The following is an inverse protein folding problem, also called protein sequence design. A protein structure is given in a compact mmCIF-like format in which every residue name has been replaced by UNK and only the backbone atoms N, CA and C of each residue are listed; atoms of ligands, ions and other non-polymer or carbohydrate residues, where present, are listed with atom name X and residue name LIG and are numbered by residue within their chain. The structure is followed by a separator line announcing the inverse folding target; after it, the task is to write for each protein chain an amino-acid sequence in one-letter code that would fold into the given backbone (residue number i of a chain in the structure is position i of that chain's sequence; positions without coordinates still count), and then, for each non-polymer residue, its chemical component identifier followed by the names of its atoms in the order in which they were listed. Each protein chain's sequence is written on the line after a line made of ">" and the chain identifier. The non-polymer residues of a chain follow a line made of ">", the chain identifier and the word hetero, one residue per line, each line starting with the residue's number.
data_IF_021309501589
#
_entry.id   IF_021309501589
#
_cell.length_a   1.000
_cell.length_b   1.000
_cell.length_c   1.000
_cell.angle_alpha   90.00
_cell.angle_beta   90.00
_cell.angle_gamma   90.00
#
_symmetry.space_group_name_H-M   'P 1'
#
loop_
_entity.id
_entity.type
_entity.pdbx_description
1 polymer ?
#
# COMPACT_ATOMS: atom_id res chain seq x y z
N UNK A 1 15.38 10.19 -1.91
CA UNK A 1 15.24 9.52 -0.56
C UNK A 1 15.34 8.48 -0.82
N UNK A 2 14.33 7.67 -1.83
CA UNK A 2 14.09 6.14 -2.14
C UNK A 2 15.01 5.01 -2.48
N UNK A 3 15.75 6.10 -3.75
CA UNK A 3 17.45 5.35 -3.81
C UNK A 3 18.37 5.02 -2.98
N UNK A 4 18.62 6.15 -2.12
CA UNK A 4 19.49 6.06 -0.83
C UNK A 4 18.90 5.10 -0.07
N UNK A 5 18.12 4.92 0.23
CA UNK A 5 17.14 4.23 1.08
C UNK A 5 17.47 2.77 0.51
N UNK A 6 17.59 2.52 -0.42
CA UNK A 6 17.65 1.08 -1.30
C UNK A 6 18.77 0.66 -1.54
N UNK A 7 19.80 1.14 -1.64
CA UNK A 7 21.15 1.09 -2.05
C UNK A 7 21.57 0.94 -0.53
N UNK A 8 21.30 1.48 0.64
CA UNK A 8 21.82 1.13 2.08
C UNK A 8 20.95 0.03 2.85
N UNK A 9 19.75 -0.72 1.70
CA UNK A 9 18.60 -1.59 2.73
C UNK A 9 18.52 -2.69 1.22
N UNK A 10 19.59 -3.23 0.79
CA UNK A 10 18.97 -4.02 -0.49
C UNK A 10 18.26 -4.79 0.29
N UNK A 11 18.77 -5.96 0.88
CA UNK A 11 18.35 -7.62 1.56
C UNK A 11 17.06 -7.27 2.52
N UNK A 12 16.50 -5.60 2.91
CA UNK A 12 15.61 -6.04 3.51
C UNK A 12 14.56 -5.84 3.29
N UNK A 13 13.24 -6.98 3.56
CA UNK A 13 11.77 -6.72 2.55
C UNK A 13 11.25 -5.20 2.89
N UNK A 14 10.93 -4.83 1.75
CA UNK A 14 10.31 -3.66 1.03
C UNK A 14 9.06 -4.05 0.69
N UNK A 15 7.96 -3.46 1.60
CA UNK A 15 6.25 -3.49 0.74
C UNK A 15 6.16 -1.45 0.60
N UNK A 16 6.05 -1.67 -0.39
CA UNK A 16 5.37 -0.36 -0.89
C UNK A 16 4.62 -0.13 -1.31
N UNK A 17 3.45 1.02 -0.87
CA UNK A 17 2.28 1.37 -1.66
C UNK A 17 1.98 2.74 -2.20
N UNK A 18 1.63 3.04 -3.22
CA UNK A 18 1.05 3.68 -4.13
C UNK A 18 -0.47 3.84 -4.18
N UNK A 19 -1.04 4.80 -4.92
CA UNK A 19 -2.23 4.87 -5.36
C UNK A 19 -2.54 6.75 -5.37
N UNK A 20 -3.55 6.87 -5.92
CA UNK A 20 -4.34 8.64 -5.41
C UNK A 20 -4.53 8.31 -4.08
N UNK A 21 -5.69 7.46 -3.77
CA UNK A 21 -6.01 7.65 -2.29
C UNK A 21 -6.07 6.51 -1.55
N UNK A 22 -5.98 6.18 -0.41
CA UNK A 22 -6.07 4.71 0.33
C UNK A 22 -4.17 4.57 0.96
N UNK A 23 -3.27 5.23 0.43
CA UNK A 23 -2.39 4.82 0.90
C UNK A 23 -2.12 4.90 2.33
N UNK A 24 -2.12 6.04 2.80
CA UNK A 24 -1.98 5.73 4.47
C UNK A 24 -2.42 5.23 5.62
N UNK A 25 -3.69 5.18 5.32
CA UNK A 25 -4.62 3.86 5.61
C UNK A 25 -4.06 2.29 5.32
N UNK A 26 -3.90 2.06 4.39
CA UNK A 26 -3.39 0.82 3.84
C UNK A 26 -1.86 0.48 4.45
N UNK A 27 -1.20 1.57 4.52
CA UNK A 27 0.23 1.25 4.53
C UNK A 27 0.31 0.86 6.46
N UNK A 28 -0.45 1.93 7.18
CA UNK A 28 -0.75 2.24 8.44
C UNK A 28 -1.29 0.81 8.88
N UNK A 29 -2.46 0.09 8.60
CA UNK A 29 -3.19 -0.86 9.03
C UNK A 29 -2.06 -2.50 8.36
N UNK A 30 -1.40 -2.44 7.76
CA UNK A 30 -0.19 -3.78 6.90
C UNK A 30 0.51 -3.19 8.03
N UNK A 31 1.18 -2.02 8.63
CA UNK A 31 2.33 -2.23 9.30
C UNK A 31 1.77 -2.42 10.74
N UNK A 32 0.24 -2.10 11.57
CA UNK A 32 -0.44 -2.63 12.09
C UNK A 32 -0.22 -4.32 12.42
N UNK A 33 -1.08 -4.69 11.40
CA UNK A 33 -1.20 -6.18 10.85
C UNK A 33 0.48 -7.25 11.02
N UNK A 34 1.10 -6.38 10.34
CA UNK A 34 2.46 -7.45 10.64
C UNK A 34 3.06 -7.24 12.31
N UNK A 35 3.10 -6.18 12.57
CA UNK A 35 3.13 -5.92 14.57
C UNK A 35 2.69 -6.79 14.98
N UNK A 36 1.34 -7.09 14.70
CA UNK A 36 0.67 -7.60 15.76
C UNK A 36 0.99 -9.33 15.71
N UNK A 37 1.88 -9.87 14.20
CA UNK A 37 2.03 -10.97 13.76
C UNK A 37 3.55 -11.35 14.26
N UNK A 38 4.36 -10.22 14.90
CA UNK A 38 5.66 -10.52 15.83
C UNK A 38 6.81 -10.02 15.27
N UNK A 39 6.02 -9.44 13.99
CA UNK A 39 7.22 -9.10 12.61
C UNK A 39 8.20 -7.82 13.52
N UNK A 40 9.49 -8.12 13.04
CA UNK A 40 10.21 -6.62 13.16
C UNK A 40 9.65 -5.60 11.91
N UNK A 41 8.83 -4.34 12.16
CA UNK A 41 8.14 -3.63 11.05
C UNK A 41 8.61 -2.43 11.05
N UNK A 42 8.57 -1.81 10.21
CA UNK A 42 8.88 -0.13 10.14
C UNK A 42 8.20 0.39 9.12
N UNK A 43 7.36 1.02 9.44
CA UNK A 43 6.33 2.02 8.71
C UNK A 43 7.51 3.53 7.97
N UNK A 44 7.44 3.82 7.42
CA UNK A 44 8.24 4.95 6.58
C UNK A 44 7.98 5.97 5.25
N UNK A 45 8.49 6.27 5.07
CA UNK A 45 7.83 6.94 3.85
C UNK A 45 7.16 8.31 3.91
N UNK A 46 6.37 8.45 3.53
CA UNK A 46 4.95 9.77 3.55
C UNK A 46 4.41 9.70 4.46
N UNK A 47 4.43 8.34 5.28
CA UNK A 47 3.44 8.54 6.47
C UNK A 47 4.62 8.00 7.62
N UNK A 48 4.70 7.66 8.65
CA UNK A 48 5.40 7.22 9.73
C UNK A 48 6.54 8.12 9.68
N UNK A 49 7.78 7.13 9.76
CA UNK A 49 9.11 7.90 10.05
C UNK A 49 9.50 8.35 8.91
N UNK A 50 10.51 9.44 8.57
CA UNK A 50 11.31 9.61 7.42
C UNK A 50 12.04 8.57 6.64
N UNK A 51 11.85 8.49 5.65
CA UNK A 51 12.55 7.31 5.21
C UNK A 51 13.99 6.59 5.38
N UNK A 52 14.88 8.01 5.42
CA UNK A 52 16.28 7.88 6.06
C UNK A 52 16.58 8.00 7.63
N UNK A 53 15.44 8.46 8.22
CA UNK A 53 15.93 8.76 9.70
C UNK A 53 16.26 7.73 10.29
N UNK A 54 15.52 6.16 10.22
CA UNK A 54 16.11 5.09 10.93
C UNK A 54 17.65 4.70 10.99
N UNK A 55 18.67 4.62 11.79
CA UNK A 55 20.20 4.65 11.80
C UNK A 55 20.54 2.62 12.06
N UNK A 56 19.36 2.11 12.99
CA UNK A 56 20.24 0.91 13.62
C UNK A 56 19.05 0.08 12.63
N UNK A 57 19.06 -1.04 12.04
CA UNK A 57 17.88 -1.40 11.00
C UNK A 57 18.54 -3.36 10.94
N UNK A 58 17.75 -3.97 11.31
CA UNK A 58 18.50 -5.05 11.41
C UNK A 58 18.19 -5.91 9.85
N UNK A 59 18.74 -6.83 9.75
CA UNK A 59 18.67 -7.52 8.12
C UNK A 59 17.11 -8.42 8.05
N UNK A 60 16.43 -8.69 9.83
CA UNK A 60 15.18 -8.79 9.49
C UNK A 60 14.20 -7.94 9.00
N UNK A 61 13.97 -7.07 9.59
CA UNK A 61 12.86 -5.67 9.72
C UNK A 61 12.44 -5.68 8.28
N UNK A 62 11.44 -5.94 8.30
CA UNK A 62 10.50 -5.44 7.30
C UNK A 62 9.98 -3.83 6.95
N UNK A 63 9.71 -3.33 6.10
CA UNK A 63 9.95 -2.14 5.64
C UNK A 63 8.39 -1.65 5.15
N UNK A 64 7.56 -1.29 5.59
CA UNK A 64 6.33 -0.70 5.06
C UNK A 64 6.36 0.61 4.21
N UNK A 65 6.33 0.53 3.14
CA UNK A 65 6.75 2.55 2.67
C UNK A 65 5.97 3.05 1.69
N UNK A 66 4.83 4.15 2.51
CA UNK A 66 4.26 5.18 1.66
C UNK A 66 5.14 5.34 0.88
N UNK A 67 4.97 5.51 -0.29
CA UNK A 67 5.06 6.45 -1.77
C UNK A 67 4.42 6.76 -2.50
N UNK A 68 4.51 8.52 -2.48
CA UNK A 68 4.18 9.45 -3.22
C UNK A 68 4.63 9.80 -4.89
N UNK A 69 3.96 10.12 -6.00
CA UNK A 69 3.77 9.90 -7.39
C UNK A 69 5.49 10.56 -7.71
N UNK A 70 5.31 12.16 -6.73
CA UNK A 70 6.81 13.13 -6.87
C UNK A 70 8.29 12.05 -6.06
N UNK A 71 7.82 11.36 -4.90
CA UNK A 71 9.32 10.34 -5.14
C UNK A 71 9.48 9.17 -5.69
N UNK A 72 8.55 8.83 -6.55
CA UNK A 72 8.63 7.47 -7.51
C UNK A 72 9.06 8.40 -8.69
N UNK A 73 8.63 9.42 -8.80
CA UNK A 73 9.04 10.02 -10.12
C UNK A 73 10.52 10.42 -10.24
N UNK A 74 11.17 11.02 -9.50
CA UNK A 74 12.68 10.95 -9.44
C UNK A 74 13.59 10.12 -8.76
N UNK A 75 12.94 8.39 -8.59
CA UNK A 75 14.01 7.17 -8.52
C UNK A 75 14.00 6.95 -9.43
N UNK A 76 15.01 5.79 -9.62
CA UNK A 76 15.83 5.58 -10.17
C UNK A 76 16.43 3.87 -10.12
N UNK A 77 16.80 3.36 -8.93
CA UNK A 77 17.33 2.40 -8.32
C UNK A 77 16.56 1.72 -7.22
N UNK A 78 15.51 2.10 -7.32
CA UNK A 78 14.66 1.82 -6.03
C UNK A 78 14.05 0.44 -6.41
N UNK A 79 13.91 -0.20 -5.51
CA UNK A 79 13.07 -1.53 -5.60
C UNK A 79 12.55 -2.29 -4.62
N UNK A 80 11.20 -2.47 -5.05
CA UNK A 80 10.06 -3.25 -3.82
C UNK A 80 9.77 -4.32 -3.81
N UNK A 81 9.99 -5.44 -2.74
CA UNK A 81 9.60 -6.99 -2.75
C UNK A 81 7.75 -7.29 -3.37
N UNK A 82 7.07 -5.99 -2.67
CA UNK A 82 5.53 -6.12 -2.94
C UNK A 82 5.68 -5.17 -3.27
N UNK A 83 4.64 -4.67 -4.18
CA UNK A 83 4.41 -3.07 -5.18
C UNK A 83 2.62 -3.36 -4.70
N UNK A 84 2.03 -2.35 -4.15
CA UNK A 84 0.59 -2.13 -4.29
C UNK A 84 0.66 -0.77 -4.83
N UNK A 85 -0.65 -1.00 -6.05
CA UNK A 85 -0.71 0.43 -6.95
C UNK A 85 -2.48 0.32 -6.47
N UNK A 86 -2.95 0.54 -5.34
CA UNK A 86 -4.51 0.87 -4.91
C UNK A 86 -5.22 1.54 -6.11
N UNK A 87 -5.19 2.36 -6.29
CA UNK A 87 -6.10 3.10 -7.55
C UNK A 87 -5.34 4.16 -8.23
N UNK A 88 -5.98 4.55 -9.61
CA UNK A 88 -5.07 5.82 -10.54
C UNK A 88 -6.65 6.76 -10.61
N UNK A 89 -6.44 7.95 -9.99
CA UNK A 89 -7.32 8.69 -10.72
C UNK A 89 -6.77 10.18 -10.93
N UNK A 90 -7.10 11.30 -11.60
CA UNK A 90 -6.83 12.51 -11.56
C UNK A 90 -6.19 13.45 -10.59
N UNK A 91 -5.51 13.71 -10.16
CA UNK A 91 -4.66 13.98 -9.26
C UNK A 91 -3.21 14.55 -9.39
N UNK A 92 -2.54 16.08 -8.80
CA UNK A 92 -1.83 16.16 -9.43
C UNK A 92 -1.26 16.55 -10.68
N UNK A 93 -2.32 17.39 -11.63
CA UNK A 93 -1.64 17.29 -13.16
C UNK A 93 -0.96 18.91 -13.37
N UNK A 94 -1.32 19.31 -12.85
CA UNK A 94 -0.63 20.75 -12.52
C UNK A 94 1.08 20.31 -12.51
N UNK A 95 0.94 19.59 -11.98
CA UNK A 95 3.14 18.68 -11.60
C UNK A 95 3.08 17.93 -13.16
N UNK A 96 2.22 16.88 -13.28
CA UNK A 96 2.63 15.59 -14.07
C UNK A 96 2.28 15.70 -15.28
N UNK A 97 1.35 16.85 -15.54
CA UNK A 97 0.84 17.35 -16.99
C UNK A 97 0.10 16.66 -17.80
N UNK A 98 -0.51 15.29 -17.13
CA UNK A 98 -1.13 14.66 -17.84
C UNK A 98 -1.58 13.11 -16.82
N UNK A 99 -2.61 12.41 -16.70
CA UNK A 99 -2.63 10.80 -15.89
C UNK A 99 -1.82 10.43 -16.19
N UNK A 100 -1.35 10.12 -17.71
CA UNK A 100 -0.55 8.83 -18.48
C UNK A 100 0.92 9.45 -17.44
N UNK A 101 1.36 10.44 -17.31
CA UNK A 101 2.86 10.92 -16.69
C UNK A 101 2.36 10.69 -15.34
N UNK A 102 1.48 10.93 -14.80
CA UNK A 102 1.13 10.73 -13.20
C UNK A 102 1.09 8.69 -13.32
N UNK A 103 0.33 8.25 -13.76
CA UNK A 103 0.85 6.72 -14.01
C UNK A 103 2.13 6.20 -13.95
N UNK A 104 2.76 6.74 -14.66
CA UNK A 104 3.88 6.52 -15.81
C UNK A 104 4.75 6.59 -14.17
N UNK A 105 4.69 7.89 -13.19
CA UNK A 105 5.17 7.79 -12.50
C UNK A 105 5.14 6.72 -10.98
N UNK A 106 4.23 6.63 -11.21
CA UNK A 106 3.59 4.84 -9.86
C UNK A 106 3.80 4.05 -10.48
N UNK A 107 4.13 3.67 -11.61
CA UNK A 107 4.29 2.68 -12.41
C UNK A 107 5.96 2.05 -12.46
N UNK A 108 7.22 3.30 -12.34
CA UNK A 108 8.02 3.06 -12.25
C UNK A 108 8.23 1.99 -10.82
N UNK A 109 7.26 1.61 -9.59
CA UNK A 109 7.45 1.01 -8.96
C UNK A 109 7.46 -0.70 -9.01
N UNK A 110 7.12 -0.34 -10.41
CA UNK A 110 6.71 -2.22 -10.63
C UNK A 110 7.61 -2.12 -12.01
N UNK A 111 8.19 -1.57 -12.51
CA UNK A 111 9.48 -1.10 -13.61
C UNK A 111 10.62 -1.64 -13.32
N UNK A 112 10.88 -1.18 -11.90
CA UNK A 112 11.93 -1.61 -11.13
C UNK A 112 12.22 -2.92 -10.64
N UNK A 113 11.20 -3.93 -10.31
CA UNK A 113 11.01 -5.02 -9.75
C UNK A 113 11.30 -5.98 -10.28
N UNK A 114 11.99 -7.09 -9.49
CA UNK A 114 12.45 -7.95 -10.60
C UNK A 114 11.21 -9.27 -10.54
N UNK A 115 11.33 -10.05 -11.40
CA UNK A 115 10.56 -11.06 -12.23
C UNK A 115 9.80 -11.75 -11.10
N UNK A 116 10.90 -12.28 -9.55
CA UNK A 116 10.31 -12.73 -8.62
C UNK A 116 9.12 -11.70 -7.90
N UNK A 117 9.27 -10.66 -7.91
CA UNK A 117 8.44 -9.99 -7.05
C UNK A 117 7.02 -10.10 -7.40
N UNK A 118 5.83 -9.12 -6.61
CA UNK A 118 5.00 -9.38 -6.59
C UNK A 118 4.08 -7.79 -7.17
N UNK A 119 3.50 -7.70 -7.49
CA UNK A 119 2.42 -6.27 -7.65
C UNK A 119 1.15 -6.23 -7.75
N UNK A 120 0.66 -5.95 -6.99
CA UNK A 120 -0.85 -5.73 -6.52
C UNK A 120 -1.67 -4.71 -7.01
N UNK A 121 -2.09 -4.60 -8.03
CA UNK A 121 -3.07 -3.82 -8.51
C UNK A 121 -4.35 -3.95 -9.04
N UNK A 122 -4.87 -2.62 -8.81
CA UNK A 122 -6.40 -2.52 -9.04
C UNK A 122 -6.80 -3.25 -10.29
N UNK A 123 -7.60 -4.06 -10.09
CA UNK A 123 -8.72 -4.61 -11.64
C UNK A 123 -9.53 -4.04 -12.37
N UNK A 124 -8.90 -2.90 -12.98
CA UNK A 124 -9.93 -1.71 -13.85
C UNK A 124 -9.11 -1.72 -15.03
N UNK A 125 -9.82 -1.16 -16.51
CA UNK A 125 -9.71 -1.42 -17.42
C UNK A 125 -8.55 -0.50 -18.04
N UNK A 126 -8.62 0.57 -17.11
CA UNK A 126 -7.49 1.37 -17.42
C UNK A 126 -6.05 0.99 -17.24
N UNK A 127 -6.00 0.56 -15.68
CA UNK A 127 -4.89 0.12 -15.54
C UNK A 127 -4.22 -1.69 -16.03
N UNK A 128 -5.64 -2.19 -16.43
CA UNK A 128 -5.15 -3.64 -17.32
C UNK A 128 -4.77 -3.00 -18.35
N UNK A 129 -4.81 -2.11 -19.40
CA UNK A 129 -4.53 -1.79 -20.55
C UNK A 129 -2.49 -1.15 -20.18
N UNK A 130 -2.64 0.05 -19.49
CA UNK A 130 -1.44 0.24 -19.06
C UNK A 130 -0.23 -1.10 -18.81
N UNK A 131 -0.80 -2.13 -18.15
CA UNK A 131 0.75 -2.79 -17.70
C UNK A 131 0.36 -3.62 -18.96
N UNK A 132 0.17 -3.93 -20.24
CA UNK A 132 0.06 -4.81 -21.13
C UNK A 132 1.11 -3.86 -21.99
N UNK A 133 1.50 -2.10 -21.86
CA UNK A 133 2.68 -1.38 -22.41
C UNK A 133 4.14 -2.28 -22.12
N UNK A 134 4.12 -2.90 -20.69
CA UNK A 134 5.43 -3.41 -20.33
C UNK A 134 5.32 -4.96 -20.63
N UNK A 135 6.95 -5.47 -21.04
CA UNK A 135 7.28 -6.90 -20.96
C UNK A 135 7.90 -7.26 -19.47
N UNK A 136 8.04 -8.54 -19.12
CA UNK A 136 9.43 -8.92 -18.34
C UNK A 136 8.48 -8.45 -16.89
N UNK A 137 7.62 -7.89 -16.46
CA UNK A 137 7.91 -7.06 -15.03
C UNK A 137 7.38 -8.36 -14.44
N UNK A 138 7.34 -7.48 -12.77
CA UNK A 138 6.77 -8.60 -11.40
C UNK A 138 5.40 -9.77 -11.63
N UNK A 139 5.47 -10.42 -10.75
CA UNK A 139 4.11 -11.40 -10.95
C UNK A 139 2.78 -10.30 -10.60
N UNK A 140 2.13 -9.88 -11.50
CA UNK A 140 1.05 -9.00 -10.99
C UNK A 140 -0.48 -9.98 -10.57
N UNK A 141 -0.74 -9.46 -9.67
CA UNK A 141 -2.39 -9.82 -8.67
C UNK A 141 -3.43 -8.71 -9.02
N UNK A 142 -4.46 -9.06 -10.01
CA UNK A 142 -5.26 -8.12 -10.28
C UNK A 142 -5.85 -8.13 -9.18
N UNK A 143 -6.30 -6.87 -8.55
CA UNK A 143 -7.26 -7.32 -7.40
C UNK A 143 -8.91 -6.69 -7.47
N UNK A 144 -9.92 -7.24 -7.37
CA UNK A 144 -11.41 -7.27 -7.89
C UNK A 144 -11.47 -6.26 -6.53
N UNK A 145 -12.00 -5.52 -6.56
CA UNK A 145 -13.54 -4.52 -5.51
C UNK A 145 -14.44 -5.26 -5.74
N UNK A 146 -15.11 -4.88 -4.23
CA UNK A 146 -16.14 -5.48 -3.43
C UNK A 146 -16.26 -7.07 -3.26
N UNK A 147 -15.12 -7.04 -2.17
CA UNK A 147 -14.97 -8.38 -2.57
C UNK A 147 -16.29 -9.05 -1.23
N UNK A 148 -17.08 -9.67 -1.31
CA UNK A 148 -18.60 -10.39 -0.78
C UNK A 148 -17.86 -11.36 0.56
N UNK A 149 -16.78 -12.16 0.07
CA UNK A 149 -16.34 -12.73 0.97
C UNK A 149 -15.06 -12.64 2.19
N UNK A 150 -14.50 -10.83 1.84
CA UNK A 150 -13.82 -10.37 2.87
C UNK A 150 -15.18 -9.61 3.81
N UNK A 151 -16.25 -9.04 3.22
CA UNK A 151 -17.12 -8.63 3.87
C UNK A 151 -17.94 -8.53 4.57
N UNK A 152 -17.87 -10.47 4.85
CA UNK A 152 -18.77 -11.60 5.87
C UNK A 152 -18.04 -11.56 6.98
N UNK A 153 -16.19 -11.17 6.74
CA UNK A 153 -15.38 -11.63 7.98
C UNK A 153 -15.41 -10.05 8.95
N UNK A 154 -15.96 -9.01 8.76
CA UNK A 154 -15.34 -7.73 8.77
C UNK A 154 -16.57 -7.04 9.64
N UNK A 155 -16.90 -6.69 10.77
CA UNK A 155 -17.30 -5.96 11.82
C UNK A 155 -16.95 -4.78 12.03
N UNK A 156 -15.57 -3.96 11.65
CA UNK A 156 -15.40 -2.84 11.65
C UNK A 156 -16.20 -1.88 10.98
N UNK A 157 -16.58 -1.09 11.50
CA UNK A 157 -17.80 0.06 10.54
C UNK A 157 -16.52 1.17 10.43
N UNK A 158 -15.82 1.07 10.34
CA UNK A 158 -13.93 2.26 9.42
C UNK A 158 -14.20 1.54 8.13
N UNK A 159 -14.78 0.10 7.69
CA UNK A 159 -14.74 -0.58 6.40
C UNK A 159 -16.26 0.02 5.84
N UNK A 160 -17.27 0.43 6.05
CA UNK A 160 -18.59 0.59 5.54
C UNK A 160 -18.16 1.54 4.55
N UNK A 161 -17.21 2.53 4.67
CA UNK A 161 -17.03 3.31 3.34
C UNK A 161 -15.74 2.24 2.17
N UNK A 162 -16.85 2.48 0.97
CA UNK A 162 -16.23 1.89 -0.19
C UNK A 162 -14.76 1.62 -0.42
N UNK A 163 -14.45 2.76 -0.05
CA UNK A 163 -12.76 3.14 -0.66
C UNK A 163 -11.98 2.43 0.39
N UNK A 164 -12.46 2.60 1.67
CA UNK A 164 -11.13 1.95 2.85
C UNK A 164 -11.59 0.40 2.69
N UNK A 165 -12.71 -0.54 2.34
CA UNK A 165 -12.91 -1.32 2.31
C UNK A 165 -12.22 -2.36 0.85
N UNK A 166 -12.39 -1.39 0.00
CA UNK A 166 -11.81 -2.08 -1.51
C UNK A 166 -9.96 -2.25 -1.10
N UNK A 167 -9.38 -0.85 -0.45
CA UNK A 167 -7.76 -1.37 0.18
C UNK A 167 -7.97 -2.58 1.06
N UNK A 168 -8.77 -3.02 1.70
CA UNK A 168 -8.62 -4.45 2.05
C UNK A 168 -8.39 -5.59 1.39
N UNK A 169 -8.96 -5.81 0.13
CA UNK A 169 -9.05 -6.71 -0.80
C UNK A 169 -7.06 -6.73 -1.39
N UNK A 170 -6.63 -5.55 -0.63
CA UNK A 170 -4.96 -5.79 -1.49
C UNK A 170 -4.36 -6.63 -0.19
N UNK A 171 -4.70 -5.94 0.77
CA UNK A 171 -4.04 -6.49 1.74
C UNK A 171 -4.50 -8.43 2.21
N UNK A 172 -5.50 -8.55 2.19
CA UNK A 172 -6.13 -10.06 2.21
C UNK A 172 -5.01 -10.70 0.81
N UNK A 173 -4.92 -10.60 -0.03
CA UNK A 173 -4.63 -11.15 -1.17
C UNK A 173 -2.48 -11.01 -0.70
N UNK A 174 -2.31 -9.97 -0.11
CA UNK A 174 -0.94 -9.91 0.64
C UNK A 174 -0.55 -10.85 1.51
N UNK A 175 -1.76 -10.92 2.01
CA UNK A 175 -1.70 -12.15 3.48
C UNK A 175 -2.01 -13.46 3.05
N UNK A 176 -2.40 -13.77 1.93
CA UNK A 176 -2.38 -14.70 1.24
C UNK A 176 -0.78 -15.43 0.69
N UNK A 177 -0.67 -14.55 0.15
CA UNK A 177 0.81 -15.18 -0.90
C UNK A 177 1.94 -14.90 0.27
N UNK A 178 2.03 -13.94 1.69
CA UNK A 178 2.77 -13.79 2.16
C UNK A 178 3.01 -14.86 3.39
N UNK A 179 1.97 -15.96 3.39
CA UNK A 179 1.24 -16.47 4.30
C UNK A 179 1.37 -15.87 6.03
N UNK A 180 0.37 -14.61 6.26
CA UNK A 180 0.39 -14.19 7.36
C UNK A 180 -1.00 -14.79 8.20
N UNK A 181 -0.75 -15.51 9.54
CA UNK A 181 -1.85 -15.84 10.44
C UNK A 181 -3.50 -15.14 10.17
N UNK A 182 -4.33 -16.05 9.08
CA UNK A 182 -5.85 -15.12 9.20
C UNK A 182 -6.24 -14.87 10.35
N UNK A 183 -6.45 -15.17 11.14
CA UNK A 183 -7.18 -14.79 12.95
C UNK A 183 -6.63 -13.77 13.13
N UNK A 184 -5.42 -13.52 13.29
CA UNK A 184 -4.47 -12.49 14.02
C UNK A 184 -4.89 -11.23 12.68
N UNK A 185 -4.57 -11.54 11.50
CA UNK A 185 -5.07 -10.61 11.00
C UNK A 185 -6.55 -9.77 11.22
N UNK A 186 -8.02 -10.90 10.94
CA UNK A 186 -8.79 -10.47 10.89
C UNK A 186 -8.80 -9.98 12.68
N UNK A 187 -8.45 -10.33 13.38
CA UNK A 187 -8.42 -9.34 14.86
C UNK A 187 -8.13 -8.38 15.10
N UNK A 188 -6.57 -7.83 14.27
CA UNK A 188 -6.20 -6.65 13.56
C UNK A 188 -7.00 -5.17 13.16
N UNK A 189 -7.97 -6.02 11.94
CA UNK A 189 -8.29 -4.98 10.64
C UNK A 189 -9.81 -5.00 11.52
N UNK A 190 -10.23 -5.83 12.38
CA UNK A 190 -11.58 -5.10 13.21
C UNK A 190 -11.34 -4.46 14.64
N UNK A 191 -10.60 -4.60 15.23
CA UNK A 191 -10.05 -3.52 16.13
C UNK A 191 -9.05 -1.88 15.51
N UNK A 192 -8.82 -2.16 13.86
CA UNK A 192 -8.33 -0.92 13.63
C UNK A 192 -8.98 0.54 13.73
N UNK A 193 -8.33 1.32 14.05
CA UNK A 193 -9.08 2.98 14.58
C UNK A 193 -9.01 3.52 13.38
N UNK A 194 -8.22 3.23 12.24
CA UNK A 194 -8.04 4.47 11.07
C UNK A 194 -6.58 4.95 11.29
N UNK A 195 -6.67 5.87 10.69
CA UNK A 195 -5.58 7.02 11.09
C UNK A 195 -6.24 8.44 11.93
N UNK A 196 -5.65 9.26 12.62
CA UNK A 196 -5.68 9.74 13.53
C UNK A 196 -5.97 11.31 12.08
N UNK A 197 -7.10 12.19 12.54
CA UNK A 197 -7.45 13.06 11.54
C UNK A 197 -7.55 12.92 9.83
N UNK A 198 -8.29 11.55 10.01
CA UNK A 198 -8.63 10.93 8.46
C UNK A 198 -9.77 10.18 8.67
N UNK A 199 -11.00 10.59 8.42
CA UNK A 199 -12.25 10.33 8.73
C UNK A 199 -12.36 9.49 10.08
N UNK A 200 -11.69 9.90 11.49
CA UNK A 200 -11.40 9.55 12.43
C UNK A 200 -13.10 10.00 12.88
N UNK A 201 -14.10 9.18 13.64
CA UNK A 201 -15.25 9.69 14.27
C UNK A 201 -15.24 10.25 15.75
N UNK A 202 -14.87 11.70 15.72
CA UNK A 202 -14.71 12.16 16.91
C UNK A 202 -16.08 12.09 18.19
N UNK A 203 -16.77 12.05 17.62
CA UNK A 203 -17.95 12.65 18.57
C UNK A 203 -19.26 11.50 17.61
N UNK A 204 -19.96 10.60 17.79
CA UNK A 204 -21.04 10.08 18.03
C UNK A 204 -22.36 9.82 18.95
N UNK A 205 -23.41 10.59 18.49
CA UNK A 205 -25.05 10.17 19.23
C UNK A 205 -26.09 9.58 18.17
N UNK A 206 -27.16 9.69 19.08
CA UNK A 206 -27.99 9.25 17.93
C UNK A 206 -28.48 9.85 16.63
N UNK A 207 -27.80 11.31 16.48
CA UNK A 207 -28.71 11.75 15.65
C UNK A 207 -26.90 12.91 14.65
N UNK A 208 -26.02 12.73 15.50
CA UNK A 208 -24.89 13.34 14.68
C UNK A 208 -23.86 12.60 15.10
N UNK A 209 -22.99 12.30 13.79
CA UNK A 209 -21.87 12.17 13.80
C UNK A 209 -20.75 12.65 13.38
N UNK A 210 -19.70 13.19 13.93
CA UNK A 210 -18.42 14.06 14.01
C UNK A 210 -16.85 13.21 13.76
#
# INVERSE_FOLDING_TARGET
>A
DLDIFYLNNQKNLKITITGTNGKSTTAKLLFEILRDQKKDVILAGNIGIPILSKRKIKPSTVFVIEASSYQLEYSKYFKTDYAFILNISPDHLERHKSIQRYTQAKFKLILNQSKNYYAFIENNKYLNREIKKYKNISKIIKIKKNNNKIKKLISNSYFDNINNFNNLSFIFEFAKIYKLNKYKLLKTVNLFKGLEFRQQVIYKNKFVTI
#
